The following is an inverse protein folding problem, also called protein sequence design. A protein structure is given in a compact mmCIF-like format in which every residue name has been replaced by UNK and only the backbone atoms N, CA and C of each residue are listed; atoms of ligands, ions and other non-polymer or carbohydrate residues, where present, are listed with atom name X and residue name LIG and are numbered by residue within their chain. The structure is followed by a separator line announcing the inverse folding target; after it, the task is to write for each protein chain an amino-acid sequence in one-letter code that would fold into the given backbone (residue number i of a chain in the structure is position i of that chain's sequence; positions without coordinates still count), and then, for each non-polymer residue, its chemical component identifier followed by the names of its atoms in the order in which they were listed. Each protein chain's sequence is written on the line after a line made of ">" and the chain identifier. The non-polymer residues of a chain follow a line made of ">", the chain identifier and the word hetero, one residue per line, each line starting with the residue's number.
data_IF_133396007901
#
_entry.id   IF_133396007901
#
_cell.length_a   1.000
_cell.length_b   1.000
_cell.length_c   1.000
_cell.angle_alpha   90.00
_cell.angle_beta   90.00
_cell.angle_gamma   90.00
#
_symmetry.space_group_name_H-M   'P 1'
#
loop_
_entity.id
_entity.type
_entity.pdbx_description
1 polymer ?
#
# COMPACT_ATOMS: atom_id res chain seq x y z
N UNK A 1 -8.05 -18.69 -15.15
CA UNK A 1 -8.18 -19.33 -16.36
C UNK A 1 -6.97 -18.89 -17.39
N UNK A 2 -6.35 -20.23 -18.09
CA UNK A 2 -5.27 -19.78 -18.14
C UNK A 2 -5.00 -19.09 -19.59
N UNK A 3 -4.69 -18.31 -20.08
CA UNK A 3 -4.16 -18.23 -21.89
C UNK A 3 -2.90 -18.67 -22.16
N UNK A 4 -3.05 -18.83 -23.37
CA UNK A 4 -1.47 -19.04 -24.22
C UNK A 4 -1.80 -17.34 -25.10
N UNK A 5 -0.23 -17.54 -24.50
CA UNK A 5 -0.16 -15.85 -25.70
C UNK A 5 1.29 -16.29 -26.59
N UNK A 6 1.20 -16.34 -27.58
CA UNK A 6 1.94 -16.08 -28.85
C UNK A 6 2.71 -14.57 -29.35
N UNK A 7 3.87 -14.54 -29.07
CA UNK A 7 4.33 -13.10 -29.59
C UNK A 7 5.12 -13.44 -31.02
N UNK A 8 5.08 -12.51 -32.15
CA UNK A 8 6.04 -12.65 -33.09
C UNK A 8 6.27 -11.35 -33.41
N UNK A 9 7.44 -11.47 -34.01
CA UNK A 9 8.40 -10.24 -34.45
C UNK A 9 9.07 -10.63 -35.82
N UNK A 10 8.38 -9.57 -36.80
CA UNK A 10 8.85 -9.83 -38.24
C UNK A 10 8.43 -10.96 -39.02
N UNK A 11 6.76 -11.88 -38.35
CA UNK A 11 5.95 -12.46 -39.01
C UNK A 11 7.14 -13.95 -38.53
N UNK A 12 7.95 -13.87 -37.52
CA UNK A 12 8.36 -15.25 -37.08
C UNK A 12 8.22 -15.16 -35.73
N UNK A 13 7.69 -16.83 -35.06
CA UNK A 13 7.77 -16.69 -33.47
C UNK A 13 8.70 -16.72 -32.48
N UNK A 14 8.57 -15.35 -31.80
CA UNK A 14 9.59 -15.05 -30.72
C UNK A 14 9.41 -15.79 -29.21
N UNK A 15 8.50 -16.11 -28.78
CA UNK A 15 7.84 -17.52 -27.92
C UNK A 15 6.09 -17.65 -27.52
N UNK A 16 6.05 -18.78 -27.20
CA UNK A 16 4.58 -19.16 -27.17
C UNK A 16 4.74 -19.79 -25.52
N UNK A 17 4.08 -19.14 -24.66
CA UNK A 17 3.46 -19.31 -23.37
C UNK A 17 2.53 -19.52 -22.78
N UNK A 18 1.99 -20.37 -22.03
CA UNK A 18 0.69 -20.14 -21.39
C UNK A 18 0.94 -19.55 -19.97
N UNK A 19 0.32 -19.08 -19.59
CA UNK A 19 0.37 -17.67 -18.50
C UNK A 19 -0.99 -17.65 -17.94
N UNK A 20 -1.47 -17.78 -16.54
CA UNK A 20 -2.66 -17.19 -15.84
C UNK A 20 -2.39 -15.40 -15.41
N UNK A 21 -3.65 -14.98 -16.01
CA UNK A 21 -4.00 -13.64 -15.39
C UNK A 21 -4.23 -14.05 -13.96
N UNK A 22 -3.68 -13.08 -13.18
CA UNK A 22 -3.73 -13.35 -11.62
C UNK A 22 -5.45 -12.69 -11.07
N UNK A 23 -6.79 -13.26 -11.61
CA UNK A 23 -7.57 -13.03 -11.57
C UNK A 23 -8.33 -14.34 -10.52
N UNK A 24 -8.48 -13.39 -9.16
CA UNK A 24 -9.03 -14.39 -7.82
C UNK A 24 -10.07 -14.14 -7.83
N UNK A 25 -10.66 -15.62 -8.44
CA UNK A 25 -12.41 -15.38 -8.24
C UNK A 25 -12.30 -15.51 -6.66
N UNK A 26 -13.82 -14.53 -6.04
CA UNK A 26 -14.43 -14.23 -4.96
C UNK A 26 -14.28 -15.54 -4.67
N UNK A 27 -14.47 -16.50 -4.62
CA UNK A 27 -13.93 -17.85 -3.80
C UNK A 27 -12.81 -18.10 -3.53
N UNK A 28 -11.67 -17.98 -3.87
CA UNK A 28 -10.18 -17.41 -4.34
C UNK A 28 -9.75 -16.51 -2.46
N UNK A 29 -10.53 -16.25 -2.12
CA UNK A 29 -10.46 -15.46 -0.70
C UNK A 29 -10.72 -16.46 0.37
N UNK A 30 -12.00 -16.76 -0.11
CA UNK A 30 -12.46 -17.66 1.55
C UNK A 30 -11.72 -17.84 2.30
N UNK A 31 -10.44 -18.61 1.86
CA UNK A 31 -9.51 -19.17 3.17
C UNK A 31 -8.82 -18.89 2.98
N UNK A 32 -8.42 -17.35 2.79
CA UNK A 32 -7.13 -16.38 2.79
C UNK A 32 -6.91 -15.17 3.70
N UNK A 33 -7.17 -15.61 5.21
CA UNK A 33 -7.30 -15.02 6.73
C UNK A 33 -6.58 -13.53 6.52
N UNK A 34 -5.52 -13.20 5.70
CA UNK A 34 -4.60 -12.06 5.38
C UNK A 34 -3.38 -12.63 6.66
N UNK A 35 -2.50 -11.50 6.61
CA UNK A 35 -1.26 -11.82 7.60
C UNK A 35 -1.80 -11.58 8.85
N UNK A 36 -1.79 -12.47 10.14
CA UNK A 36 -2.10 -12.24 11.34
C UNK A 36 -1.57 -10.87 12.13
N UNK A 37 -2.18 -10.58 12.57
CA UNK A 37 -2.09 -9.01 13.40
C UNK A 37 -1.90 -9.69 14.75
N UNK A 38 -0.51 -9.60 15.50
CA UNK A 38 -0.34 -9.54 17.01
C UNK A 38 -1.32 -8.49 17.61
N UNK A 39 -1.54 -9.06 18.99
CA UNK A 39 -2.17 -8.45 20.16
C UNK A 39 -1.58 -7.03 20.11
N UNK A 40 -0.13 -6.91 20.10
CA UNK A 40 0.57 -5.88 20.61
C UNK A 40 0.35 -4.91 19.56
N UNK A 41 0.18 -5.14 18.33
CA UNK A 41 0.05 -4.90 16.97
C UNK A 41 -1.73 -3.77 16.75
N UNK A 42 -2.65 -5.12 17.29
CA UNK A 42 -3.71 -4.28 17.32
C UNK A 42 -3.71 -3.11 18.57
N UNK A 43 -3.21 -3.48 20.15
CA UNK A 43 -3.63 -2.29 21.02
C UNK A 43 -2.55 -1.03 20.09
N UNK A 44 -1.13 -1.26 19.54
CA UNK A 44 -0.98 -0.06 19.19
C UNK A 44 -2.13 0.56 18.26
N UNK A 45 -2.81 0.54 17.70
CA UNK A 45 -3.73 1.18 16.70
C UNK A 45 -4.53 2.33 17.38
N UNK A 46 -5.21 1.17 18.89
CA UNK A 46 -5.58 2.01 19.85
C UNK A 46 -5.05 3.09 20.96
N UNK A 47 -3.77 2.74 20.63
CA UNK A 47 -2.97 3.63 21.73
C UNK A 47 -2.94 5.44 21.50
N UNK A 48 -3.24 6.11 23.17
CA UNK A 48 -3.27 7.31 23.07
C UNK A 48 -1.89 7.62 22.52
N UNK A 49 -2.41 9.18 22.21
CA UNK A 49 -1.25 10.08 21.52
C UNK A 49 -1.66 11.70 22.04
N UNK A 50 -1.56 12.27 22.46
CA UNK A 50 -1.49 13.86 22.21
C UNK A 50 -0.70 14.75 20.68
N UNK A 51 -0.28 14.13 20.01
CA UNK A 51 0.96 14.41 18.72
C UNK A 51 -0.22 13.66 18.02
N UNK A 52 -1.11 15.08 17.03
CA UNK A 52 -1.52 15.04 15.87
C UNK A 52 -1.08 15.79 14.65
N UNK A 53 -0.27 15.47 13.66
CA UNK A 53 0.10 15.73 12.23
C UNK A 53 -0.84 15.47 10.70
N UNK A 54 -1.35 16.46 10.27
CA UNK A 54 -1.91 16.72 9.00
C UNK A 54 -0.76 16.67 7.78
N UNK A 55 -0.62 15.88 6.98
CA UNK A 55 0.02 16.00 6.07
C UNK A 55 -0.24 16.42 4.86
N UNK A 56 -1.42 16.66 4.92
CA UNK A 56 -2.54 16.94 3.42
C UNK A 56 -2.25 18.37 3.74
N UNK A 57 -2.32 19.00 4.72
CA UNK A 57 -2.40 20.51 4.67
C UNK A 57 -0.80 21.26 4.00
N UNK A 58 -1.01 21.85 3.52
CA UNK A 58 0.08 23.33 3.06
C UNK A 58 0.89 23.69 4.29
N UNK A 59 1.80 23.02 5.06
CA UNK A 59 2.51 22.64 6.01
C UNK A 59 3.51 23.61 5.21
N UNK A 60 4.07 24.44 5.87
CA UNK A 60 5.41 25.36 5.85
C UNK A 60 6.67 24.32 5.33
N UNK A 61 7.62 24.68 4.77
CA UNK A 61 8.74 23.72 4.12
C UNK A 61 9.08 22.42 5.32
N UNK A 62 8.60 21.61 4.62
CA UNK A 62 9.05 20.32 5.71
C UNK A 62 10.67 20.44 4.90
N UNK A 63 11.62 20.19 6.01
CA UNK A 63 12.79 19.55 5.69
C UNK A 63 12.75 17.87 5.93
N UNK A 64 12.94 16.79 5.39
CA UNK A 64 13.16 16.94 3.87
C UNK A 64 11.74 17.15 3.23
N UNK A 65 11.46 17.83 1.71
CA UNK A 65 9.86 18.17 1.20
C UNK A 65 9.68 17.06 1.52
N UNK A 66 7.93 16.91 1.57
CA UNK A 66 7.48 15.83 1.57
C UNK A 66 6.91 15.41 -0.09
N UNK A 67 6.94 14.41 -0.41
CA UNK A 67 6.49 13.58 -1.61
C UNK A 67 4.96 14.52 -2.50
N UNK A 68 4.81 14.70 -3.50
CA UNK A 68 3.39 14.95 -4.48
C UNK A 68 2.45 14.70 -3.61
N UNK A 69 1.51 14.67 -4.14
CA UNK A 69 0.35 14.54 -4.02
C UNK A 69 -0.37 13.14 -4.39
N UNK A 70 0.30 12.55 -5.81
CA UNK A 70 0.19 11.36 -6.09
C UNK A 70 1.56 10.26 -5.39
N UNK A 71 2.43 10.51 -4.58
CA UNK A 71 3.09 9.93 -3.81
C UNK A 71 3.48 9.68 -2.49
N UNK A 72 2.08 10.60 -2.30
CA UNK A 72 2.05 10.64 -0.44
C UNK A 72 0.87 10.29 -0.54
N UNK A 73 1.60 8.79 0.42
CA UNK A 73 0.71 7.78 0.59
C UNK A 73 0.77 7.80 2.12
N UNK A 74 0.65 8.85 3.13
CA UNK A 74 0.05 8.94 4.64
C UNK A 74 -0.35 10.03 5.03
N UNK A 75 -2.05 10.25 5.14
CA UNK A 75 -2.51 11.76 5.15
C UNK A 75 -2.27 12.57 6.16
N UNK A 76 -1.54 11.47 7.81
CA UNK A 76 -2.07 11.99 9.07
C UNK A 76 -0.95 11.31 9.82
N UNK A 77 0.12 11.68 10.62
CA UNK A 77 0.78 11.11 11.56
C UNK A 77 -0.34 11.34 13.23
N UNK A 78 -0.79 10.14 13.77
CA UNK A 78 -1.90 9.91 14.69
C UNK A 78 -1.47 9.46 16.04
N UNK A 79 0.30 9.79 16.20
CA UNK A 79 0.71 9.19 17.72
C UNK A 79 2.48 8.95 17.24
N UNK A 80 2.88 9.38 17.94
CA UNK A 80 4.19 9.79 18.20
C UNK A 80 4.73 9.03 19.93
N UNK A 81 5.64 8.40 19.84
CA UNK A 81 6.40 8.01 21.14
C UNK A 81 7.81 7.57 21.16
N UNK A 82 8.77 9.37 21.57
CA UNK A 82 9.98 8.72 21.32
C UNK A 82 10.74 7.41 21.47
N UNK A 83 10.32 7.23 22.79
CA UNK A 83 11.06 6.10 23.89
C UNK A 83 10.15 4.91 23.31
N UNK A 84 9.33 4.95 22.21
CA UNK A 84 8.55 3.86 21.98
C UNK A 84 9.15 2.65 21.48
N UNK A 85 8.52 1.93 20.59
CA UNK A 85 9.06 0.68 20.02
C UNK A 85 9.78 -0.51 20.61
N UNK A 86 10.23 -1.72 19.97
CA UNK A 86 10.63 -2.61 20.01
C UNK A 86 12.40 -2.50 21.18
N UNK A 87 12.73 -1.67 20.15
CA UNK A 87 14.34 -1.00 20.33
C UNK A 87 14.56 0.50 21.68
N UNK A 88 13.34 0.64 22.10
CA UNK A 88 13.00 1.99 22.92
C UNK A 88 13.67 3.29 22.01
N UNK A 89 13.45 3.21 20.68
CA UNK A 89 14.15 4.60 19.63
C UNK A 89 13.17 5.17 19.21
N UNK A 90 11.19 5.18 19.22
CA UNK A 90 10.91 5.78 18.65
C UNK A 90 9.78 4.62 17.93
N UNK A 91 8.55 5.24 18.36
CA UNK A 91 7.39 4.38 17.64
C UNK A 91 6.58 5.76 16.82
N UNK A 92 6.21 5.54 15.44
CA UNK A 92 5.50 6.63 14.73
C UNK A 92 4.43 5.65 14.66
N UNK A 93 3.22 6.21 14.68
CA UNK A 93 1.35 5.85 13.81
C UNK A 93 1.13 6.64 13.01
N UNK A 94 1.00 6.52 11.49
CA UNK A 94 0.62 7.27 10.53
C UNK A 94 -0.80 6.60 9.97
N UNK A 95 -1.67 7.10 8.82
CA UNK A 95 -2.98 6.68 8.47
C UNK A 95 -2.79 7.48 7.22
N UNK A 96 -3.58 6.75 6.60
CA UNK A 96 -3.65 7.06 5.14
C UNK A 96 -5.25 6.31 4.77
N UNK A 97 -6.40 8.05 4.58
CA UNK A 97 -7.70 6.42 4.08
C UNK A 97 -7.57 6.50 2.57
N UNK A 98 -8.62 5.40 2.91
CA UNK A 98 -8.16 4.71 1.39
C UNK A 98 -9.12 5.55 0.52
N UNK A 99 -9.04 6.01 -0.53
CA UNK A 99 -10.13 6.52 -1.41
C UNK A 99 -10.07 5.22 -2.42
N UNK A 100 -11.23 4.98 -3.11
CA UNK A 100 -11.53 3.97 -4.14
C UNK A 100 -11.06 5.21 -5.80
N UNK A 101 -11.24 6.28 -5.44
CA UNK A 101 -11.44 7.39 -6.57
C UNK A 101 -9.32 7.49 -7.15
N UNK A 102 -8.62 6.95 -5.69
CA UNK A 102 -7.32 7.26 -6.13
C UNK A 102 -6.66 6.82 -7.42
N UNK A 103 -5.47 7.46 -7.99
CA UNK A 103 -5.17 6.90 -9.30
C UNK A 103 -4.48 5.95 -9.49
N UNK A 104 -3.99 5.41 -8.31
CA UNK A 104 -3.38 3.83 -8.76
C UNK A 104 -4.51 2.90 -8.70
N UNK A 105 -5.63 2.78 -7.83
CA UNK A 105 -6.53 2.05 -8.48
C UNK A 105 -7.23 1.84 -9.83
N UNK A 106 -7.26 3.01 -10.18
CA UNK A 106 -7.39 2.93 -11.80
C UNK A 106 -6.36 2.06 -13.06
N UNK A 107 -5.00 2.44 -12.19
CA UNK A 107 -4.09 1.98 -13.07
C UNK A 107 -4.00 0.26 -12.58
N UNK A 108 -3.83 -0.23 -11.53
CA UNK A 108 -3.41 -1.13 -11.27
C UNK A 108 -4.36 -2.44 -10.53
N UNK A 109 -4.84 -3.02 -10.73
CA UNK A 109 -4.83 -3.28 -11.96
C UNK A 109 -5.97 -3.29 -12.46
N UNK A 110 -6.25 -3.02 -14.24
CA UNK A 110 -7.62 -3.37 -14.83
C UNK A 110 -8.44 -4.19 -14.44
N UNK A 111 -9.81 -4.37 -13.70
CA UNK A 111 -10.46 -4.77 -13.15
C UNK A 111 -10.27 -5.47 -11.92
N UNK A 112 -8.87 -5.60 -11.36
CA UNK A 112 -8.66 -5.97 -10.38
C UNK A 112 -8.07 -4.84 -9.37
N UNK A 113 -8.88 -3.76 -9.70
CA UNK A 113 -7.78 -2.50 -8.47
C UNK A 113 -7.63 -3.11 -6.93
N UNK A 114 -6.28 -2.72 -6.67
CA UNK A 114 -5.03 -3.06 -5.90
C UNK A 114 -4.11 -2.26 -5.57
N UNK A 115 -3.87 -1.47 -4.65
CA UNK A 115 -2.51 -0.85 -4.07
C UNK A 115 -1.38 -1.29 -4.51
N UNK A 116 -0.59 -1.00 -5.35
CA UNK A 116 0.89 -1.45 -5.46
C UNK A 116 1.79 -1.31 -3.74
N UNK A 117 2.09 -2.85 -4.01
CA UNK A 117 2.77 -2.72 -2.85
C UNK A 117 4.33 -1.97 -2.59
N UNK A 118 4.88 -1.10 -3.50
CA UNK A 118 5.64 -0.48 -3.51
C UNK A 118 5.50 0.76 -3.10
N UNK A 119 4.13 1.21 -3.01
CA UNK A 119 3.55 2.59 -2.56
C UNK A 119 3.61 2.40 -1.01
N UNK A 120 3.18 1.27 -0.50
CA UNK A 120 2.67 1.32 1.06
C UNK A 120 4.67 1.25 1.78
N UNK A 121 5.72 0.61 0.63
CA UNK A 121 7.14 0.39 0.94
C UNK A 121 7.75 2.27 1.11
N UNK A 122 7.02 3.22 0.04
CA UNK A 122 7.31 4.49 0.32
C UNK A 122 6.90 5.42 1.17
N UNK A 123 5.85 4.42 2.06
CA UNK A 123 5.53 5.10 3.30
C UNK A 123 6.17 4.65 4.86
N UNK A 124 7.22 4.14 4.16
CA UNK A 124 7.78 3.32 5.61
C UNK A 124 9.38 4.05 5.53
#
# INVERSE_FOLDING_TARGET
>A
EAFDVTCTGGGAPLFTVSTVFGYFPASSFADRPGLPVSASDRARLAAPCAYEADLTAPAARREPPAPGPMLRMLDRVTGYWPEGGRAGRGLLRAEQEVDPGAWYFRSHFFQDPVQPGSLGIEAM
#
